data_IF_443308368546
#
_entry.id   IF_443308368546
#
_cell.length_a   1.000
_cell.length_b   1.000
_cell.length_c   1.000
_cell.angle_alpha   90.00
_cell.angle_beta   90.00
_cell.angle_gamma   90.00
#
_symmetry.space_group_name_H-M   'P 1'
#
loop_
_entity.id
_entity.type
_entity.pdbx_description
1 polymer ?
#
# COMPACT_ATOMS: atom_id res chain seq x y z
N UNK A 1 -53.03 -47.97 32.16
CA UNK A 1 -53.00 -46.79 32.85
C UNK A 1 -52.37 -46.09 32.25
N UNK A 2 -52.96 -44.88 31.51
CA UNK A 2 -51.59 -43.95 30.52
C UNK A 2 -51.84 -42.62 31.77
N UNK A 3 -50.75 -42.62 31.89
CA UNK A 3 -50.92 -40.77 33.00
C UNK A 3 -50.16 -40.31 31.56
N UNK A 4 -51.92 -39.19 32.00
CA UNK A 4 -51.87 -37.99 30.96
C UNK A 4 -50.70 -36.81 31.18
N UNK A 5 -49.88 -36.76 30.47
CA UNK A 5 -48.72 -35.70 30.73
C UNK A 5 -49.59 -33.97 30.53
N UNK A 6 -49.27 -33.35 31.54
CA UNK A 6 -49.82 -32.06 31.61
C UNK A 6 -49.03 -31.04 31.48
N UNK A 7 -49.53 -30.71 30.15
CA UNK A 7 -48.04 -29.57 29.22
C UNK A 7 -48.93 -28.20 29.88
N UNK A 8 -47.62 -27.87 30.33
CA UNK A 8 -47.47 -26.41 30.77
C UNK A 8 -47.89 -25.35 29.95
N UNK A 9 -48.88 -24.63 29.38
CA UNK A 9 -48.90 -23.32 28.86
C UNK A 9 -48.38 -22.59 29.12
N UNK A 10 -47.45 -21.79 28.34
CA UNK A 10 -46.47 -20.50 28.71
C UNK A 10 -47.30 -19.77 28.29
N UNK A 11 -47.38 -18.79 29.73
CA UNK A 11 -48.33 -17.16 29.59
C UNK A 11 -47.41 -16.37 28.68
N UNK A 12 -48.27 -15.32 27.80
CA UNK A 12 -48.13 -14.10 26.84
C UNK A 12 -46.67 -13.60 27.72
N UNK A 13 -46.66 -13.34 29.29
CA UNK A 13 -45.78 -12.48 29.87
C UNK A 13 -44.30 -13.17 30.10
N UNK A 14 -44.32 -14.49 30.13
CA UNK A 14 -42.90 -15.08 30.57
C UNK A 14 -42.29 -15.38 29.38
N UNK A 15 -42.87 -15.65 27.92
CA UNK A 15 -42.38 -15.16 26.78
C UNK A 15 -41.88 -13.85 26.00
N UNK A 16 -42.69 -12.87 26.93
CA UNK A 16 -42.34 -11.08 26.26
C UNK A 16 -41.07 -10.31 27.24
N UNK A 17 -40.97 -11.22 28.63
CA UNK A 17 -39.72 -11.15 29.43
C UNK A 17 -38.82 -11.92 28.63
N UNK A 18 -38.88 -13.33 28.76
CA UNK A 18 -37.50 -13.91 27.87
C UNK A 18 -37.04 -12.99 26.70
N UNK A 19 -37.77 -12.71 25.88
CA UNK A 19 -37.50 -11.56 24.51
C UNK A 19 -36.91 -10.68 25.04
N UNK A 20 -37.63 -9.72 25.26
CA UNK A 20 -37.06 -8.62 26.33
C UNK A 20 -35.35 -9.07 26.95
N UNK A 21 -35.06 -9.81 27.43
CA UNK A 21 -33.61 -10.17 28.19
C UNK A 21 -33.03 -10.33 27.08
N UNK A 22 -33.50 -11.72 26.28
CA UNK A 22 -32.67 -11.67 24.79
C UNK A 22 -32.58 -10.43 24.08
N UNK A 23 -33.10 -9.38 23.86
CA UNK A 23 -32.74 -8.23 22.86
C UNK A 23 -31.85 -7.16 23.55
N UNK A 24 -32.37 -7.41 25.22
CA UNK A 24 -30.89 -6.31 25.75
C UNK A 24 -29.50 -7.11 26.25
N UNK A 25 -29.43 -8.73 26.00
CA UNK A 25 -28.34 -8.98 25.72
C UNK A 25 -27.99 -9.33 24.19
N UNK A 26 -28.53 -9.05 23.87
CA UNK A 26 -27.77 -9.14 22.27
C UNK A 26 -27.29 -7.50 21.81
N UNK A 27 -28.43 -6.43 22.14
CA UNK A 27 -27.57 -5.44 22.11
C UNK A 27 -26.36 -4.94 23.02
N UNK A 28 -26.17 -5.70 23.95
CA UNK A 28 -24.68 -4.94 24.58
C UNK A 28 -23.84 -5.99 23.73
N UNK A 29 -24.09 -7.25 23.43
CA UNK A 29 -22.78 -8.37 23.16
C UNK A 29 -22.52 -7.99 21.58
N UNK A 30 -23.34 -7.27 20.76
CA UNK A 30 -23.48 -7.16 19.33
C UNK A 30 -22.10 -6.06 19.50
N UNK A 31 -22.39 -4.82 19.96
CA UNK A 31 -20.84 -3.64 19.57
C UNK A 31 -19.62 -4.57 20.21
N UNK A 32 -19.61 -5.30 21.50
CA UNK A 32 -18.25 -5.80 21.85
C UNK A 32 -18.06 -6.29 21.05
N UNK A 33 -18.89 -7.72 20.55
CA UNK A 33 -18.13 -8.61 19.12
C UNK A 33 -17.87 -7.91 18.27
N UNK A 34 -18.58 -7.07 17.49
CA UNK A 34 -17.91 -5.71 16.64
C UNK A 34 -16.40 -5.71 16.71
N UNK A 35 -16.31 -4.56 18.00
CA UNK A 35 -14.82 -4.68 18.24
C UNK A 35 -13.58 -5.76 18.46
N UNK A 36 -14.21 -6.14 19.02
CA UNK A 36 -13.46 -7.51 19.47
C UNK A 36 -12.71 -8.26 17.95
N UNK A 37 -13.81 -8.13 16.96
CA UNK A 37 -13.60 -8.61 15.22
C UNK A 37 -12.85 -7.60 14.67
N UNK A 38 -12.27 -6.30 15.00
CA UNK A 38 -11.96 -5.16 14.13
C UNK A 38 -10.74 -5.35 14.89
N UNK A 39 -10.33 -5.76 16.60
CA UNK A 39 -9.28 -5.95 16.77
C UNK A 39 -8.23 -6.89 16.53
N UNK A 40 -9.09 -7.77 16.10
CA UNK A 40 -8.49 -9.40 15.53
C UNK A 40 -7.74 -9.18 14.07
N UNK A 41 -8.59 -8.05 13.54
CA UNK A 41 -8.04 -8.06 12.31
C UNK A 41 -7.04 -7.33 12.30
N UNK A 42 -6.71 -6.31 12.91
CA UNK A 42 -5.97 -5.15 13.14
C UNK A 42 -4.85 -5.92 14.18
N UNK A 43 -4.70 -6.62 14.57
CA UNK A 43 -3.90 -7.43 15.10
C UNK A 43 -3.38 -8.35 14.11
N UNK A 44 -3.92 -9.16 13.03
CA UNK A 44 -3.19 -9.44 11.99
C UNK A 44 -2.68 -8.84 10.86
N UNK A 45 -3.26 -7.82 10.54
CA UNK A 45 -2.36 -6.87 9.64
C UNK A 45 -1.47 -6.62 10.00
N UNK A 46 -1.23 -5.85 11.27
CA UNK A 46 -0.13 -5.78 11.84
C UNK A 46 1.32 -7.23 11.87
N UNK A 47 0.29 -8.46 11.67
CA UNK A 47 1.30 -9.55 12.09
C UNK A 47 1.46 -9.78 10.49
N UNK A 48 0.76 -9.61 9.66
CA UNK A 48 1.25 -9.61 8.19
C UNK A 48 2.50 -8.71 7.58
N UNK A 49 2.22 -7.32 8.36
CA UNK A 49 3.67 -6.09 8.07
C UNK A 49 4.78 -6.99 8.88
N UNK A 50 4.85 -7.71 9.57
CA UNK A 50 5.79 -8.68 10.69
C UNK A 50 6.31 -9.55 9.77
N UNK A 51 5.65 -10.22 8.90
CA UNK A 51 5.92 -11.33 8.12
C UNK A 51 6.61 -10.77 6.73
N UNK A 52 6.20 -9.32 6.34
CA UNK A 52 7.10 -8.70 5.18
C UNK A 52 7.87 -8.27 5.88
N UNK A 53 8.23 -7.68 6.84
CA UNK A 53 9.64 -7.81 7.33
C UNK A 53 10.65 -8.49 7.51
N UNK A 54 10.13 -9.74 8.37
CA UNK A 54 11.12 -10.87 8.25
C UNK A 54 11.64 -11.39 6.94
N UNK A 55 10.61 -11.32 5.59
CA UNK A 55 10.93 -11.69 4.37
C UNK A 55 12.26 -10.76 3.23
N UNK A 56 11.52 -9.42 3.49
CA UNK A 56 12.87 -8.22 3.60
C UNK A 56 14.15 -8.26 3.83
N UNK A 57 14.34 -8.80 5.31
CA UNK A 57 15.65 -9.49 5.72
C UNK A 57 16.45 -10.29 5.90
N UNK A 58 15.60 -11.68 5.30
CA UNK A 58 15.93 -13.00 5.02
C UNK A 58 16.80 -12.54 3.52
N UNK A 59 15.51 -11.50 2.78
CA UNK A 59 16.23 -11.10 1.37
C UNK A 59 17.98 -10.58 1.85
N UNK A 60 17.60 -9.59 2.53
CA UNK A 60 18.79 -8.75 2.74
C UNK A 60 20.42 -9.23 3.04
N UNK A 61 19.98 -10.09 3.80
CA UNK A 61 20.99 -11.35 4.34
C UNK A 61 21.77 -12.12 3.18
N UNK A 62 20.64 -13.11 2.49
CA UNK A 62 20.99 -13.31 1.37
C UNK A 62 22.09 -12.57 0.21
N UNK A 63 21.21 -11.52 0.00
CA UNK A 63 21.54 -10.80 -1.03
C UNK A 63 22.59 -9.22 -0.91
N UNK A 64 22.62 -9.26 0.90
CA UNK A 64 23.58 -7.72 0.86
C UNK A 64 22.99 -6.45 -0.41
N UNK A 65 21.40 -6.71 0.24
CA UNK A 65 20.67 -5.24 -0.52
C UNK A 65 19.24 -5.77 -0.31
N UNK A 66 18.24 -4.64 0.12
CA UNK A 66 16.88 -5.05 0.14
C UNK A 66 16.33 -5.22 -1.67
N UNK A 67 15.03 -5.76 -2.07
CA UNK A 67 14.51 -6.16 -2.89
C UNK A 67 14.56 -5.09 -4.29
N UNK A 68 14.60 -5.15 -5.72
CA UNK A 68 14.83 -4.39 -6.58
C UNK A 68 12.83 -4.08 -6.37
N UNK A 69 12.05 -3.02 -6.47
CA UNK A 69 10.76 -3.08 -6.76
C UNK A 69 10.26 -2.62 -7.87
N UNK A 70 11.29 -2.12 -8.52
CA UNK A 70 10.94 -1.83 -10.12
C UNK A 70 11.79 -2.05 -10.74
N UNK A 71 11.97 -2.18 -11.64
CA UNK A 71 13.26 -1.89 -13.09
C UNK A 71 12.59 -2.13 -14.37
N UNK A 72 13.51 -1.29 -15.13
CA UNK A 72 12.74 -1.92 -17.07
C UNK A 72 13.80 -2.87 -17.38
N UNK A 73 13.14 -3.36 -18.11
CA UNK A 73 14.02 -4.59 -19.02
C UNK A 73 14.78 -3.93 -20.27
N UNK A 74 14.63 -4.86 -21.02
CA UNK A 74 15.51 -4.58 -22.29
C UNK A 74 15.22 -3.40 -23.07
N UNK A 75 15.87 -2.32 -23.56
CA UNK A 75 15.54 -1.79 -24.81
C UNK A 75 15.61 -2.98 -26.18
N UNK A 76 14.75 -2.92 -26.49
CA UNK A 76 14.86 -3.55 -27.63
C UNK A 76 13.91 -2.97 -28.66
N UNK A 77 14.26 -2.90 -30.03
CA UNK A 77 14.06 -1.66 -31.08
C UNK A 77 12.21 -2.24 -31.48
N UNK A 78 11.69 -1.38 -31.38
CA UNK A 78 9.91 -1.75 -32.10
C UNK A 78 9.62 -2.64 -30.88
N UNK A 79 9.84 -2.57 -30.01
CA UNK A 79 8.95 -3.25 -28.75
C UNK A 79 7.98 -2.31 -28.21
N UNK A 80 6.78 -2.60 -27.78
CA UNK A 80 6.40 -1.49 -26.57
C UNK A 80 6.70 -1.12 -25.61
N UNK A 81 6.75 -0.08 -25.15
CA UNK A 81 7.90 0.46 -23.97
C UNK A 81 7.31 -0.43 -22.58
N UNK A 82 5.87 -0.36 -22.93
CA UNK A 82 4.93 -0.83 -21.62
C UNK A 82 5.74 -2.41 -21.03
N UNK A 83 5.75 -3.14 -22.29
CA UNK A 83 6.22 -4.37 -21.80
C UNK A 83 7.52 -4.89 -21.67
N UNK A 84 8.34 -4.07 -20.85
CA UNK A 84 9.43 -3.81 -20.46
C UNK A 84 9.27 -3.45 -18.82
N UNK A 85 8.06 -3.69 -17.91
CA UNK A 85 8.11 -3.87 -16.65
C UNK A 85 9.12 -4.69 -15.92
N UNK A 86 8.98 -4.81 -14.97
CA UNK A 86 9.78 -6.08 -13.81
C UNK A 86 9.08 -6.15 -13.21
N UNK A 87 9.25 -7.32 -12.55
CA UNK A 87 8.45 -7.77 -11.20
C UNK A 87 8.40 -6.79 -10.15
N UNK A 88 7.78 -6.98 -8.79
CA UNK A 88 7.71 -5.94 -7.98
C UNK A 88 8.89 -6.73 -6.82
N UNK A 89 8.85 -5.84 -5.72
CA UNK A 89 9.57 -6.28 -4.61
C UNK A 89 8.94 -7.84 -4.05
N UNK A 90 7.79 -7.51 -4.11
CA UNK A 90 6.60 -9.32 -3.55
C UNK A 90 7.11 -10.43 -4.05
N UNK A 91 7.47 -10.45 -5.61
CA UNK A 91 8.04 -11.32 -6.04
C UNK A 91 9.11 -11.87 -5.88
N UNK A 92 10.25 -10.92 -5.63
CA UNK A 92 11.60 -11.07 -5.03
C UNK A 92 11.63 -12.11 -3.68
N UNK A 93 10.64 -11.32 -2.84
CA UNK A 93 10.20 -12.01 -1.56
C UNK A 93 9.51 -13.14 -1.12
N UNK A 94 8.65 -13.68 -2.28
CA UNK A 94 8.24 -14.99 -2.30
C UNK A 94 9.18 -16.31 -1.97
N UNK A 95 10.28 -16.43 -1.95
CA UNK A 95 11.10 -17.44 -0.99
C UNK A 95 11.23 -17.67 0.23
N UNK A 96 11.06 -15.91 0.80
CA UNK A 96 11.06 -15.97 2.24
C UNK A 96 9.88 -15.69 2.63
N UNK A 97 8.67 -16.16 2.11
CA UNK A 97 7.06 -16.35 2.43
C UNK A 97 6.72 -17.56 2.35
N UNK A 98 7.39 -18.83 2.01
CA UNK A 98 7.01 -19.72 2.03
C UNK A 98 6.39 -20.25 0.71
N UNK A 99 6.68 -19.60 -0.49
CA UNK A 99 5.58 -19.37 -1.78
C UNK A 99 6.99 -19.48 -2.73
N UNK A 100 8.09 -20.47 -2.32
CA UNK A 100 9.12 -21.00 -3.32
C UNK A 100 8.21 -21.78 -4.45
N UNK A 101 7.44 -22.41 -4.70
CA UNK A 101 6.92 -23.34 -5.52
C UNK A 101 6.15 -22.19 -6.69
N UNK A 102 5.53 -21.12 -6.07
CA UNK A 102 4.86 -20.01 -7.01
C UNK A 102 6.10 -19.09 -7.58
N UNK A 103 7.26 -19.03 -6.77
CA UNK A 103 8.38 -17.98 -7.26
C UNK A 103 9.02 -18.93 -8.32
N UNK A 104 9.13 -20.54 -8.40
CA UNK A 104 9.51 -21.63 -9.31
C UNK A 104 8.97 -21.26 -10.60
N UNK A 105 7.63 -21.12 -10.25
CA UNK A 105 6.82 -20.75 -11.80
C UNK A 105 6.51 -19.63 -12.06
N UNK A 106 7.19 -18.83 -11.69
CA UNK A 106 6.99 -17.42 -12.69
C UNK A 106 7.90 -17.22 -13.52
N UNK A 107 7.36 -17.01 -14.54
CA UNK A 107 7.75 -16.99 -16.13
C UNK A 107 8.23 -15.48 -15.99
N UNK A 108 9.85 -15.29 -16.26
CA UNK A 108 10.75 -13.83 -15.99
C UNK A 108 10.73 -13.67 -17.94
N UNK A 109 10.25 -13.52 -18.46
CA UNK A 109 9.85 -13.30 -19.71
C UNK A 109 8.35 -12.82 -20.24
N UNK A 110 7.45 -12.95 -19.49
CA UNK A 110 6.29 -12.99 -18.84
C UNK A 110 5.48 -11.74 -18.17
N UNK A 111 6.24 -10.54 -18.12
CA UNK A 111 6.02 -9.91 -17.13
C UNK A 111 4.42 -8.93 -17.33
N UNK A 112 3.96 -8.91 -16.19
CA UNK A 112 2.41 -7.86 -15.70
C UNK A 112 2.96 -6.31 -16.89
N UNK A 113 2.46 -6.88 -17.99
CA UNK A 113 2.41 -5.39 -19.12
C UNK A 113 1.37 -4.59 -18.74
N UNK A 114 0.21 -5.02 -17.86
CA UNK A 114 -0.65 -4.45 -17.90
C UNK A 114 -0.96 -5.37 -16.75
N UNK A 115 -1.67 -4.51 -15.10
CA UNK A 115 -2.36 -4.99 -13.93
C UNK A 115 -3.98 -4.86 -14.64
N UNK A 116 -4.34 -5.42 -15.80
CA UNK A 116 -5.65 -5.28 -16.41
C UNK A 116 -5.52 -6.72 -17.59
N UNK A 117 -3.88 -7.12 -17.52
CA UNK A 117 -3.56 -8.37 -18.73
C UNK A 117 -3.33 -9.62 -17.82
N UNK A 118 -4.83 -9.95 -17.15
CA UNK A 118 -5.68 -10.50 -15.91
C UNK A 118 -5.96 -11.89 -16.48
N UNK A 119 -5.31 -12.82 -16.10
CA UNK A 119 -5.60 -14.39 -16.07
C UNK A 119 -5.39 -14.94 -14.74
N UNK A 120 -6.84 -15.59 -14.21
CA UNK A 120 -6.63 -16.28 -13.38
C UNK A 120 -6.45 -17.43 -13.24
N UNK A 121 -5.16 -17.98 -14.33
CA UNK A 121 -4.08 -19.16 -14.76
C UNK A 121 -2.87 -18.73 -14.52
N UNK A 122 -2.47 -17.50 -13.91
CA UNK A 122 -1.09 -16.94 -13.73
C UNK A 122 -1.06 -17.19 -12.18
N UNK A 123 0.30 -18.21 -11.93
CA UNK A 123 1.21 -17.88 -10.10
C UNK A 123 0.89 -16.46 -10.01
N UNK A 124 1.02 -15.61 -10.47
CA UNK A 124 0.78 -14.28 -10.35
C UNK A 124 0.06 -13.43 -9.85
N UNK A 125 -0.88 -14.03 -10.16
CA UNK A 125 -2.70 -14.01 -9.66
C UNK A 125 -3.03 -14.27 -8.62
N UNK A 126 -2.28 -15.26 -7.98
CA UNK A 126 -2.99 -16.29 -6.74
C UNK A 126 -2.75 -15.33 -5.55
N UNK A 127 -3.71 -15.68 -4.81
CA UNK A 127 -4.03 -15.47 -3.55
C UNK A 127 -3.32 -15.42 -2.03
N UNK A 128 -2.42 -14.48 -1.94
CA UNK A 128 -1.41 -14.72 -0.38
C UNK A 128 -2.38 -13.91 0.36
N UNK A 129 -2.32 -14.68 1.68
CA UNK A 129 -2.73 -13.94 2.57
C UNK A 129 -1.99 -12.89 3.33
N UNK A 130 -0.62 -13.38 3.17
CA UNK A 130 0.33 -12.31 4.08
C UNK A 130 0.27 -10.93 3.44
N UNK A 131 0.18 -10.78 2.13
CA UNK A 131 0.00 -9.58 1.00
C UNK A 131 -1.81 -9.22 1.11
N UNK A 132 -2.71 -9.55 2.12
CA UNK A 132 -3.88 -8.93 2.19
C UNK A 132 -4.43 -8.33 3.96
N UNK A 133 -4.35 -7.63 4.17
CA UNK A 133 -5.34 -7.28 5.27
C UNK A 133 -6.64 -7.51 5.20
N UNK A 134 -7.08 -8.48 6.23
CA UNK A 134 -8.38 -8.67 6.63
C UNK A 134 -9.38 -7.46 6.84
N UNK A 135 -9.02 -6.17 7.11
CA UNK A 135 -9.87 -5.32 7.58
C UNK A 135 -10.25 -4.53 5.99
N UNK A 136 -9.39 -4.73 4.88
CA UNK A 136 -9.10 -4.29 3.67
C UNK A 136 -10.99 -4.51 3.25
N UNK A 137 -11.37 -3.33 3.24
CA UNK A 137 -13.02 -3.02 2.62
C UNK A 137 -13.61 -3.85 1.39
N UNK A 138 -12.39 -3.75 0.31
CA UNK A 138 -12.66 -4.91 -0.57
C UNK A 138 -11.69 -6.29 -1.31
N UNK A 139 -13.17 -7.23 -0.44
CA UNK A 139 -12.34 -8.31 -0.43
C UNK A 139 -12.37 -9.15 -1.90
N UNK A 140 -11.32 -9.18 -2.62
CA UNK A 140 -10.91 -10.40 -3.20
C UNK A 140 -11.83 -11.62 -3.42
N UNK A 141 -12.64 -10.94 -4.51
CA UNK A 141 -13.18 -11.74 -5.42
C UNK A 141 -12.01 -13.38 -5.87
N UNK A 142 -12.71 -14.01 -6.25
CA UNK A 142 -11.34 -14.86 -6.84
C UNK A 142 -11.65 -14.49 -8.31
N UNK A 143 -11.36 -13.54 -8.89
CA UNK A 143 -11.22 -12.54 -9.99
C UNK A 143 -9.28 -12.91 -10.59
N UNK A 144 -9.19 -12.46 -11.35
CA UNK A 144 -7.88 -12.26 -12.48
C UNK A 144 -7.29 -11.54 -11.84
N UNK A 145 -7.10 -11.08 -10.51
CA UNK A 145 -5.94 -10.28 -10.44
C UNK A 145 -5.00 -10.60 -9.26
N UNK A 146 -4.34 -10.63 -8.54
CA UNK A 146 -3.44 -10.92 -7.48
C UNK A 146 -3.39 -9.66 -6.93
N UNK A 147 -4.53 -9.43 -5.65
CA UNK A 147 -4.68 -8.39 -5.06
C UNK A 147 -3.70 -8.05 -3.89
N UNK A 148 -3.89 -6.93 -2.93
CA UNK A 148 -3.32 -6.60 -1.83
C UNK A 148 -3.60 -5.45 -1.40
N UNK A 149 -3.25 -5.36 -0.32
CA UNK A 149 -3.14 -4.58 0.76
C UNK A 149 -1.96 -3.40 1.32
N UNK A 150 -0.85 -3.87 1.39
CA UNK A 150 0.83 -3.27 1.60
C UNK A 150 1.71 -2.56 0.57
N UNK A 151 2.44 -1.60 0.71
CA UNK A 151 3.20 -0.92 -0.24
C UNK A 151 4.46 -0.71 0.11
N UNK A 152 5.59 -0.49 -0.43
CA UNK A 152 7.24 -0.21 -0.31
C UNK A 152 7.01 1.21 -0.38
N UNK A 153 7.81 1.75 0.32
CA UNK A 153 7.88 3.41 0.91
C UNK A 153 8.74 3.97 -0.36
N UNK A 154 8.56 4.78 -1.40
CA UNK A 154 9.15 5.33 -2.56
C UNK A 154 10.24 6.63 -1.87
N UNK A 155 9.63 6.73 -0.64
CA UNK A 155 9.88 8.31 0.06
C UNK A 155 9.11 9.17 -0.39
N UNK A 156 9.88 10.46 -0.42
CA UNK A 156 9.65 12.26 -0.68
C UNK A 156 9.72 12.20 -1.89
N UNK A 157 8.96 12.06 -2.72
CA UNK A 157 8.99 12.67 -4.11
C UNK A 157 8.78 14.30 -4.31
N UNK A 158 10.12 14.82 -4.80
CA UNK A 158 10.32 16.10 -4.86
C UNK A 158 11.15 16.66 -6.35
N UNK A 159 10.93 17.55 -7.22
CA UNK A 159 11.61 18.39 -8.42
C UNK A 159 11.50 19.36 -8.06
N UNK A 160 12.25 19.82 -7.03
CA UNK A 160 12.97 20.98 -6.81
C UNK A 160 14.23 21.42 -6.90
N UNK A 161 14.91 22.52 -8.00
CA UNK A 161 16.51 22.46 -7.55
C UNK A 161 16.31 23.97 -6.82
N UNK A 162 15.06 25.02 -6.27
CA UNK A 162 15.11 26.34 -6.01
C UNK A 162 14.57 26.51 -4.45
N UNK A 163 14.13 25.11 -4.28
CA UNK A 163 13.79 24.83 -2.58
C UNK A 163 12.48 25.74 -1.94
N UNK A 164 11.57 24.74 -1.17
CA UNK A 164 10.51 25.06 -0.10
C UNK A 164 10.93 24.21 1.23
N UNK A 165 12.21 24.43 1.42
CA UNK A 165 13.27 23.10 2.48
C UNK A 165 12.73 21.71 2.36
N UNK A 166 13.64 21.34 1.44
CA UNK A 166 14.17 19.83 1.53
C UNK A 166 14.00 19.24 1.70
N UNK A 167 13.08 18.09 1.69
CA UNK A 167 13.16 16.38 2.22
C UNK A 167 13.76 15.38 0.67
N UNK A 168 14.73 15.47 0.73
CA UNK A 168 15.67 15.17 -0.39
C UNK A 168 15.15 15.10 -1.68
N UNK A 169 15.79 15.07 -2.73
CA UNK A 169 16.09 14.78 -4.23
C UNK A 169 17.45 15.01 -4.71
N UNK A 170 17.45 15.37 -6.19
CA UNK A 170 16.46 15.40 -7.11
C UNK A 170 17.24 14.05 -8.44
N UNK A 171 17.24 14.39 -9.65
CA UNK A 171 17.27 13.26 -10.89
C UNK A 171 16.34 11.99 -10.56
N UNK A 172 15.15 12.31 -10.19
CA UNK A 172 14.08 11.65 -9.81
C UNK A 172 14.16 9.96 -9.51
N UNK A 173 15.32 9.82 -8.28
CA UNK A 173 15.64 9.16 -7.52
C UNK A 173 14.58 8.96 -6.27
N UNK A 174 14.33 7.67 -5.96
CA UNK A 174 13.52 7.13 -5.05
C UNK A 174 15.10 7.91 -3.61
N UNK A 175 13.82 8.36 -2.70
CA UNK A 175 15.00 8.37 -1.44
C UNK A 175 14.37 7.14 -0.13
N UNK A 176 13.24 6.58 0.02
CA UNK A 176 12.63 5.59 0.14
C UNK A 176 13.54 4.22 0.75
N UNK A 177 12.66 2.78 0.92
CA UNK A 177 12.59 1.78 0.57
C UNK A 177 13.52 0.95 -0.52
N UNK A 178 11.85 1.71 -1.72
CA UNK A 178 11.98 1.35 -2.82
C UNK A 178 13.63 1.44 -3.47
N UNK A 179 13.13 0.74 -4.72
CA UNK A 179 14.98 0.68 -5.32
C UNK A 179 14.11 0.78 -6.82
N UNK A 180 14.02 1.39 -7.78
CA UNK A 180 13.72 1.42 -9.24
C UNK A 180 14.94 1.67 -10.30
N UNK A 181 15.16 0.43 -11.04
CA UNK A 181 16.27 0.88 -11.87
C UNK A 181 16.26 0.40 -13.36
N UNK A 182 16.96 0.48 -14.19
CA UNK A 182 17.57 0.34 -15.48
C UNK A 182 16.59 1.35 -16.07
N UNK A 183 15.94 2.35 -15.88
CA UNK A 183 15.61 3.74 -16.70
C UNK A 183 17.04 4.68 -16.87
N UNK A 184 17.28 5.00 -18.53
CA UNK A 184 18.30 6.09 -18.56
C UNK A 184 18.55 7.29 -17.90
N UNK A 185 19.49 7.61 -17.32
CA UNK A 185 19.73 8.89 -16.66
C UNK A 185 18.55 9.35 -15.38
N UNK A 186 17.70 8.20 -14.75
CA UNK A 186 16.88 8.40 -13.53
C UNK A 186 16.66 6.69 -12.89
N UNK A 187 17.99 6.23 -12.95
CA UNK A 187 18.19 4.87 -12.10
C UNK A 187 18.47 4.79 -10.59
N UNK A 188 17.94 4.09 -9.67
CA UNK A 188 18.72 4.10 -7.82
C UNK A 188 19.21 3.39 -8.15
N UNK A 189 20.50 3.65 -6.51
CA UNK A 189 21.02 2.29 -6.84
C UNK A 189 20.15 1.45 -5.74
N UNK A 190 20.98 0.21 -5.10
CA UNK A 190 20.23 -1.03 -4.94
C UNK A 190 20.33 -0.44 -3.20
N UNK A 191 19.27 -0.38 -2.69
CA UNK A 191 19.13 0.19 -1.22
C UNK A 191 19.71 -1.10 -0.47
N UNK A 192 20.93 -0.54 0.21
CA UNK A 192 21.35 -1.42 1.54
C UNK A 192 21.17 -1.18 3.20
N UNK A 193 21.12 -1.95 3.83
CA UNK A 193 21.65 -1.33 5.61
C UNK A 193 21.87 -0.05 5.75
N UNK A 194 22.97 0.03 5.22
CA UNK A 194 24.28 1.32 4.85
C UNK A 194 23.87 2.64 4.32
N UNK A 195 22.47 2.45 3.42
CA UNK A 195 21.96 3.69 2.47
C UNK A 195 21.02 4.21 3.55
N UNK A 196 20.42 3.70 4.67
CA UNK A 196 19.60 3.78 5.86
C UNK A 196 20.04 4.78 6.94
N UNK A 197 20.66 6.23 6.21
CA UNK A 197 21.69 6.68 7.66
C UNK A 197 20.67 7.14 8.24
N UNK A 198 19.35 7.63 8.34
CA UNK A 198 18.61 8.09 9.17
C UNK A 198 18.29 7.26 10.17
N UNK A 199 18.46 6.34 10.17
CA UNK A 199 18.22 5.03 11.14
C UNK A 199 17.11 3.99 10.59
N UNK A 200 17.27 2.94 10.46
CA UNK A 200 16.42 1.69 10.07
C UNK A 200 15.34 1.68 11.26
N UNK A 201 15.46 2.70 12.26
CA UNK A 201 14.26 2.03 13.28
C UNK A 201 13.30 3.38 13.15
N UNK A 202 13.75 4.51 12.62
CA UNK A 202 12.82 5.65 12.10
C UNK A 202 12.64 5.96 10.72
N UNK A 203 13.18 5.23 9.65
CA UNK A 203 12.67 5.34 8.31
C UNK A 203 11.67 4.09 8.03
N UNK A 204 10.66 4.42 7.41
CA UNK A 204 9.62 3.28 6.96
C UNK A 204 9.63 2.65 5.91
N UNK A 205 9.92 1.31 5.94
CA UNK A 205 9.77 0.74 4.84
C UNK A 205 8.47 0.14 4.21
N UNK A 206 7.54 0.05 4.67
CA UNK A 206 6.09 -0.31 4.25
C UNK A 206 5.13 0.21 4.90
N UNK A 207 4.25 0.21 4.30
CA UNK A 207 2.93 0.40 4.87
C UNK A 207 1.89 -0.12 4.63
N UNK A 208 0.46 -0.32 5.25
CA UNK A 208 -0.41 -0.52 4.74
C UNK A 208 -0.91 0.42 3.08
N UNK A 209 -1.62 -0.22 2.47
CA UNK A 209 -2.62 0.33 1.33
C UNK A 209 -3.22 -0.33 0.46
N UNK A 210 -4.59 0.21 1.25
CA UNK A 210 -5.93 -0.30 1.02
C UNK A 210 -6.11 -0.07 -0.08
N UNK A 211 -6.24 -1.70 -0.98
CA UNK A 211 -6.90 -1.64 -2.36
C UNK A 211 -8.10 -0.34 -1.88
N UNK A 212 -8.40 0.08 -3.67
CA UNK A 212 -9.25 0.87 -3.74
C UNK A 212 -9.59 0.25 -5.60
N UNK A 213 -10.48 -0.13 -6.10
CA UNK A 213 -11.06 -0.59 -7.35
C UNK A 213 -11.25 0.99 -8.08
N UNK A 214 -10.84 1.04 -9.27
CA UNK A 214 -10.76 2.17 -10.18
C UNK A 214 -12.81 2.15 -10.52
N UNK A 215 -13.35 3.45 -9.60
CA UNK A 215 -14.16 3.93 -9.73
C UNK A 215 -14.02 5.22 -10.69
N UNK A 216 -14.62 5.70 -11.80
CA UNK A 216 -14.38 7.12 -12.54
C UNK A 216 -15.21 8.07 -11.40
N UNK A 217 -16.33 7.38 -11.10
CA UNK A 217 -17.20 8.73 -10.54
C UNK A 217 -16.91 8.34 -8.89
N UNK A 218 -15.53 7.71 -8.38
CA UNK A 218 -15.22 7.97 -7.00
C UNK A 218 -14.68 9.68 -6.84
N UNK A 219 -15.59 10.37 -5.65
CA UNK A 219 -15.29 11.61 -4.79
C UNK A 219 -14.71 11.51 -3.42
N UNK A 220 -15.04 9.73 -3.29
CA UNK A 220 -14.73 9.64 -1.53
C UNK A 220 -13.41 9.59 -0.57
N UNK A 221 -13.05 9.39 0.52
CA UNK A 221 -11.86 9.40 1.45
C UNK A 221 -11.09 8.03 0.42
N UNK A 222 -9.96 8.55 0.09
CA UNK A 222 -8.65 7.77 -0.58
C UNK A 222 -9.29 7.15 -2.08
N UNK A 223 -10.03 8.12 -2.78
CA UNK A 223 -10.27 7.99 -4.24
C UNK A 223 -9.21 8.94 -4.65
N UNK A 224 -8.93 8.68 -5.73
CA UNK A 224 -7.73 9.35 -7.21
C UNK A 224 -8.17 10.74 -7.15
N UNK A 225 -7.25 11.58 -7.69
CA UNK A 225 -7.85 13.02 -7.15
C UNK A 225 -6.72 13.22 -8.89
N UNK A 226 -7.09 13.92 -10.49
CA UNK A 226 -6.63 14.02 -11.03
C UNK A 226 -6.12 15.92 -10.83
N UNK A 227 -4.57 16.12 -11.13
CA UNK A 227 -3.99 16.99 -11.12
C UNK A 227 -3.28 17.33 -12.78
N UNK A 228 -2.79 18.68 -12.94
CA UNK A 228 -2.04 18.97 -13.67
C UNK A 228 -0.74 20.04 -13.16
N UNK A 229 0.41 19.14 -13.26
CA UNK A 229 1.59 19.98 -13.15
C UNK A 229 2.13 21.08 -13.43
N UNK A 230 2.60 21.99 -13.06
CA UNK A 230 2.53 23.24 -13.89
C UNK A 230 3.81 23.09 -14.33
N UNK A 231 3.81 23.21 -15.53
CA UNK A 231 5.27 23.06 -16.89
C UNK A 231 6.27 22.06 -16.70
N UNK A 232 6.82 20.78 -17.53
CA UNK A 232 7.74 20.10 -17.55
C UNK A 232 9.21 20.86 -17.38
N UNK A 233 9.50 20.84 -16.02
CA UNK A 233 10.74 21.25 -15.95
C UNK A 233 10.37 22.21 -15.08
N UNK A 234 9.76 22.85 -14.43
CA UNK A 234 9.22 23.63 -12.90
C UNK A 234 9.13 23.14 -12.11
N UNK A 235 9.73 23.96 -11.13
CA UNK A 235 10.26 23.26 -9.72
C UNK A 235 9.21 22.83 -9.12
N UNK A 236 9.09 21.75 -8.36
CA UNK A 236 7.85 20.98 -7.90
C UNK A 236 8.35 20.74 -6.61
N UNK A 237 8.27 21.19 -5.59
CA UNK A 237 8.34 21.20 -3.65
C UNK A 237 7.58 19.84 -3.58
N UNK A 238 8.00 19.31 -2.84
CA UNK A 238 6.98 18.22 -2.10
C UNK A 238 5.64 18.48 -1.01
N UNK A 239 5.40 19.89 -0.73
CA UNK A 239 5.20 20.93 0.25
C UNK A 239 3.91 21.22 -0.98
N UNK A 240 4.45 21.72 -2.20
CA UNK A 240 3.39 22.61 -2.97
C UNK A 240 2.36 21.13 -4.07
N UNK A 241 3.58 19.97 -4.00
CA UNK A 241 2.66 19.51 -4.59
C UNK A 241 1.51 18.54 -3.47
N UNK A 242 1.52 18.58 -2.14
CA UNK A 242 0.62 18.00 -1.65
C UNK A 242 -0.29 19.07 -1.25
N UNK A 243 0.34 20.28 -1.75
CA UNK A 243 -1.14 21.28 -1.52
C UNK A 243 -1.98 21.49 -2.90
N UNK A 244 -1.57 21.30 -3.51
CA UNK A 244 -2.18 21.08 -4.98
C UNK A 244 -3.01 19.87 -5.12
N UNK A 245 -2.40 19.18 -4.53
CA UNK A 245 -2.96 17.74 -4.35
C UNK A 245 -4.87 17.78 -3.40
N UNK A 246 -4.67 18.18 -2.16
CA UNK A 246 -5.52 18.87 -1.14
C UNK A 246 -6.59 19.75 -1.74
N UNK A 247 -5.87 20.59 -2.43
CA UNK A 247 -7.19 21.82 -2.82
C UNK A 247 -7.68 21.30 -4.34
N UNK A 248 -7.21 20.55 -5.01
CA UNK A 248 -8.32 19.75 -6.25
C UNK A 248 -9.23 19.12 -5.39
N UNK A 249 -10.46 19.15 -6.44
CA UNK A 249 -11.75 18.23 -6.08
C UNK A 249 -12.25 17.64 -7.40
N UNK A 250 -11.07 17.47 -8.46
CA UNK A 250 -11.10 15.91 -9.96
C UNK A 250 -11.05 15.21 -9.58
N UNK A 251 -11.93 14.31 -10.26
CA UNK A 251 -11.72 12.67 -9.84
C UNK A 251 -10.60 12.50 -11.51
N UNK A 252 -10.37 10.87 -11.20
CA UNK A 252 -9.96 10.20 -12.39
C UNK A 252 -10.76 9.79 -13.13
N UNK A 253 -11.29 10.59 -14.32
CA UNK A 253 -12.33 10.17 -15.53
C UNK A 253 -12.23 9.37 -16.23
N UNK A 254 -10.87 8.32 -15.99
CA UNK A 254 -10.86 6.77 -16.87
C UNK A 254 -10.04 6.42 -15.90
N UNK A 255 -10.84 4.72 -15.59
CA UNK A 255 -9.81 3.85 -15.46
C UNK A 255 -8.05 3.21 -15.65
N UNK A 256 -7.91 4.36 -16.45
CA UNK A 256 -6.33 4.14 -17.22
C UNK A 256 -5.00 3.47 -16.61
N UNK A 257 -3.92 3.82 -16.44
CA UNK A 257 -2.73 3.26 -16.23
C UNK A 257 -2.23 3.52 -15.29
N UNK A 258 -2.86 4.23 -14.10
CA UNK A 258 -2.49 5.02 -12.74
C UNK A 258 -3.55 4.31 -11.83
N UNK A 259 -4.42 3.79 -12.13
CA UNK A 259 -6.07 3.73 -11.06
C UNK A 259 -6.48 2.79 -10.92
N UNK A 260 -5.35 1.68 -10.42
CA UNK A 260 -5.80 -0.06 -10.13
C UNK A 260 -5.15 -0.21 -8.58
N UNK A 261 -5.14 0.30 -7.38
CA UNK A 261 -4.72 1.00 -6.19
C UNK A 261 -4.63 -0.91 -5.22
N UNK A 262 -3.68 -1.41 -5.06
CA UNK A 262 -3.93 -2.96 -5.03
C UNK A 262 -4.01 -3.87 -5.77
N UNK A 263 -4.01 -3.71 -7.10
CA UNK A 263 -4.65 -4.70 -7.89
C UNK A 263 -3.71 -5.59 -8.35
N UNK A 264 -2.42 -5.63 -8.31
CA UNK A 264 -1.48 -6.57 -8.27
C UNK A 264 -0.11 -6.66 -7.61
N UNK A 265 0.27 -7.44 -6.83
CA UNK A 265 1.31 -7.58 -6.37
C UNK A 265 2.28 -7.60 -6.65
N UNK A 266 2.28 -8.68 -7.91
CA UNK A 266 3.58 -8.56 -8.40
C UNK A 266 3.72 -7.62 -9.89
N UNK A 267 2.83 -6.42 -9.99
CA UNK A 267 3.52 -5.56 -10.72
C UNK A 267 3.96 -4.26 -9.94
N UNK A 268 5.36 -4.44 -10.26
CA UNK A 268 6.09 -3.47 -10.12
C UNK A 268 5.69 -1.89 -9.89
N UNK A 269 4.52 -0.88 -10.36
CA UNK A 269 3.96 0.62 -10.79
C UNK A 269 3.59 0.84 -9.43
N UNK A 270 4.00 2.25 -9.48
CA UNK A 270 3.40 3.10 -8.61
C UNK A 270 1.67 3.56 -8.86
N UNK A 271 0.84 3.22 -8.05
CA UNK A 271 -0.49 3.51 -8.19
C UNK A 271 -1.26 2.25 -8.25
N UNK A 272 -0.73 1.00 -8.58
CA UNK A 272 -1.34 -0.45 -9.13
C UNK A 272 -0.44 -1.32 -8.07
N UNK A 273 0.80 -1.38 -7.96
CA UNK A 273 1.12 -2.71 -7.06
C UNK A 273 2.39 -2.92 -6.32
N UNK A 274 3.76 -2.19 -6.42
CA UNK A 274 4.22 -1.90 -5.32
C UNK A 274 4.87 -1.10 -4.41
N UNK A 275 4.34 0.38 -4.59
CA UNK A 275 4.20 1.43 -3.77
C UNK A 275 4.11 2.49 -3.35
N UNK A 276 4.26 3.32 -2.27
CA UNK A 276 3.28 4.43 -2.09
C UNK A 276 4.33 5.77 -1.55
N UNK A 277 4.04 7.01 -1.37
CA UNK A 277 5.12 8.21 -1.24
C UNK A 277 4.37 8.72 0.21
N UNK A 278 5.44 9.51 0.78
CA UNK A 278 5.42 10.14 1.88
C UNK A 278 4.63 11.53 1.42
N UNK A 279 4.41 12.13 0.74
CA UNK A 279 3.89 13.12 0.28
C UNK A 279 2.45 13.61 0.57
N UNK A 280 1.55 12.82 0.87
CA UNK A 280 0.35 12.67 1.13
C UNK A 280 0.21 11.77 2.86
N UNK A 281 -0.18 12.08 3.93
CA UNK A 281 -0.67 11.56 5.33
C UNK A 281 -1.21 10.69 4.83
N UNK A 282 -1.80 9.82 5.88
CA UNK A 282 -2.16 8.39 6.08
C UNK A 282 -3.72 8.95 5.95
N UNK A 283 -4.43 7.82 5.01
CA UNK A 283 -5.68 8.06 4.91
C UNK A 283 -5.93 9.67 4.01
N UNK A 284 -5.30 10.17 3.64
CA UNK A 284 -5.37 11.44 2.79
C UNK A 284 -5.68 11.03 0.78
N UNK A 285 -6.28 11.83 0.47
CA UNK A 285 -6.41 11.46 -1.21
C UNK A 285 -5.26 11.69 -1.99
N UNK A 286 -5.06 10.62 -2.51
CA UNK A 286 -3.63 10.67 -3.24
C UNK A 286 -4.11 11.36 -4.35
N UNK A 287 -2.90 11.72 -5.41
CA UNK A 287 -3.51 12.17 -6.59
C UNK A 287 -2.44 12.04 -7.44
N UNK A 288 -2.76 12.43 -8.98
CA UNK A 288 -2.08 11.52 -10.64
C UNK A 288 -2.08 12.68 -11.16
N UNK A 289 -0.92 13.04 -12.37
CA UNK A 289 -0.85 14.86 -12.80
C UNK A 289 -1.09 13.57 -14.20
N UNK A 290 -1.76 14.23 -15.45
CA UNK A 290 -2.06 13.97 -16.43
C UNK A 290 -0.95 14.30 -17.38
N UNK A 291 -0.46 15.18 -17.33
CA UNK A 291 0.62 15.82 -18.47
C UNK A 291 2.39 15.79 -17.68
N UNK A 292 2.47 14.85 -16.51
CA UNK A 292 4.24 14.32 -16.44
C UNK A 292 4.51 13.34 -16.58
N UNK A 293 5.45 12.16 -17.20
CA UNK A 293 5.63 11.24 -16.83
C UNK A 293 6.00 10.44 -15.84
N UNK A 294 5.66 9.12 -15.27
CA UNK A 294 5.46 8.76 -14.36
C UNK A 294 6.71 8.07 -13.20
N UNK A 295 7.51 8.35 -13.43
CA UNK A 295 8.99 8.53 -12.99
C UNK A 295 9.44 10.23 -12.27
N UNK A 296 8.63 11.18 -13.08
CA UNK A 296 8.95 12.31 -12.28
C UNK A 296 7.53 12.47 -11.29
N UNK A 297 6.87 11.45 -10.45
CA UNK A 297 6.08 11.59 -9.53
C UNK A 297 4.43 12.05 -9.80
N UNK A 298 4.54 11.80 -11.50
CA UNK A 298 2.87 11.87 -11.58
C UNK A 298 1.61 11.45 -10.34
N UNK A 299 2.06 10.30 -9.80
CA UNK A 299 1.51 9.63 -8.96
C UNK A 299 1.51 10.00 -7.10
N UNK A 300 1.13 10.42 -6.55
CA UNK A 300 1.32 10.92 -4.83
C UNK A 300 0.39 9.71 -4.48
N UNK A 301 0.60 8.50 -4.19
CA UNK A 301 0.49 8.01 -3.45
C UNK A 301 0.53 7.79 -1.98
N UNK A 302 -0.55 7.85 -1.18
CA UNK A 302 -1.23 7.93 0.26
C UNK A 302 -0.75 6.67 0.96
N UNK A 303 -0.21 6.30 1.78
CA UNK A 303 -0.56 5.28 2.63
C UNK A 303 -1.99 5.15 3.33
N UNK A 304 -2.71 4.53 3.01
CA UNK A 304 -4.17 4.22 3.54
C UNK A 304 -4.22 2.83 4.35
N UNK A 305 -5.32 2.69 5.45
CA UNK A 305 -6.33 1.10 5.76
C UNK A 305 -7.41 1.87 6.23
N UNK A 306 -8.10 0.89 6.51
CA UNK A 306 -10.04 0.74 7.07
C UNK A 306 -9.10 0.87 8.57
N UNK A 307 -8.67 0.80 8.93
CA UNK A 307 -8.66 0.96 10.65
C UNK A 307 -8.95 2.55 11.16
N UNK A 308 -9.52 2.59 12.67
CA UNK A 308 -9.73 3.88 12.64
C UNK A 308 -8.44 5.19 13.26
N UNK A 309 -8.34 6.16 12.44
CA UNK A 309 -7.34 7.08 13.06
C UNK A 309 -5.73 6.76 12.37
N UNK A 310 -5.78 6.20 11.55
CA UNK A 310 -4.38 5.88 10.63
C UNK A 310 -4.05 4.49 9.75
N UNK A 311 -2.77 4.19 9.79
CA UNK A 311 -2.52 2.83 9.45
C UNK A 311 -1.36 2.49 10.39
N UNK A 312 -1.03 1.01 9.60
CA UNK A 312 -0.08 0.49 10.31
C UNK A 312 1.58 0.25 9.38
N UNK A 313 2.24 0.69 10.07
CA UNK A 313 3.85 1.38 8.84
C UNK A 313 4.89 0.38 9.60
N UNK A 314 5.56 -0.32 8.55
CA UNK A 314 6.66 -1.25 8.94
C UNK A 314 8.10 -0.53 8.84
N UNK A 315 9.00 -0.34 10.04
CA UNK A 315 9.81 0.13 9.89
C UNK A 315 11.30 -0.40 9.02
N UNK A 316 12.18 0.13 9.16
CA UNK A 316 13.90 -0.60 8.47
C UNK A 316 14.26 -1.66 8.95
N UNK A 317 13.87 -1.46 10.31
CA UNK A 317 14.55 -2.80 11.46
C UNK A 317 13.36 -3.82 11.71
N UNK A 318 12.28 -4.11 11.17
CA UNK A 318 11.13 -4.88 11.00
C UNK A 318 10.28 -4.65 12.50
N UNK A 319 10.26 -3.16 13.08
CA UNK A 319 9.67 -2.73 14.30
C UNK A 319 7.88 -2.75 13.26
N UNK A 320 7.17 -2.78 13.96
CA UNK A 320 5.39 -2.17 13.62
C UNK A 320 4.91 -0.91 14.07
N UNK A 321 4.94 0.38 13.71
CA UNK A 321 3.96 1.18 14.85
C UNK A 321 2.83 1.69 13.58
N UNK A 322 2.27 1.93 13.94
CA UNK A 322 0.62 2.99 14.27
C UNK A 322 1.05 4.30 13.61
N UNK A 323 0.57 4.87 12.90
CA UNK A 323 1.00 6.39 12.07
C UNK A 323 -0.24 6.90 12.04
N UNK A 324 -0.74 7.74 12.79
CA UNK A 324 -1.62 8.52 12.84
C UNK A 324 -2.38 9.46 11.81
N UNK A 325 -3.40 9.21 10.94
CA UNK A 325 -3.59 9.96 10.01
C UNK A 325 -3.98 11.64 10.01
N UNK A 326 -3.88 12.26 11.74
CA UNK A 326 -3.04 13.36 12.26
C UNK A 326 -1.76 13.58 12.66
N UNK A 327 -0.94 12.96 12.38
CA UNK A 327 0.62 13.08 12.09
C UNK A 327 1.24 14.44 11.50
N UNK A 328 1.47 15.05 12.44
CA UNK A 328 2.76 16.42 11.43
C UNK A 328 3.01 15.78 10.14
N UNK A 329 2.86 16.79 8.91
CA UNK A 329 3.59 16.66 7.74
C UNK A 329 5.06 16.38 7.58
N UNK A 330 5.45 16.97 8.13
CA UNK A 330 7.01 17.14 8.81
C UNK A 330 7.50 15.82 8.81
N UNK A 331 6.99 15.55 10.09
CA UNK A 331 7.36 14.41 10.68
C UNK A 331 7.06 12.96 9.90
N UNK A 332 5.71 12.78 9.54
CA UNK A 332 5.39 12.24 8.14
C UNK A 332 6.21 12.22 7.27
N UNK A 333 6.94 13.24 6.36
CA UNK A 333 8.00 13.06 5.46
C UNK A 333 9.25 12.26 5.79
N UNK A 334 9.87 13.10 6.94
CA UNK A 334 11.16 12.86 7.22
C UNK A 334 11.31 11.39 7.84
N UNK A 335 9.48 10.72 7.98
CA UNK A 335 10.15 8.87 8.02
C UNK A 335 9.77 8.36 6.67
N UNK A 336 9.74 9.31 5.72
CA UNK A 336 9.77 8.66 4.74
C UNK A 336 11.16 8.55 3.57
N UNK A 337 12.07 9.22 4.61
CA UNK A 337 13.64 9.60 3.81
C UNK A 337 14.33 8.29 4.59
N UNK A 338 15.56 7.69 3.74
CA UNK A 338 16.36 6.55 4.19
C UNK A 338 17.88 7.79 4.25
N UNK A 339 17.78 8.89 3.98
CA UNK A 339 19.33 9.76 3.84
C UNK A 339 18.90 11.39 3.64
N UNK A 340 18.05 11.70 4.26
CA UNK A 340 17.85 13.27 4.43
C UNK A 340 18.53 13.85 5.75
N UNK A 341 19.52 12.85 6.56
CA UNK A 341 19.11 13.44 7.78
C UNK A 341 18.68 14.11 8.54
N UNK A 342 17.22 13.80 8.76
CA UNK A 342 16.18 14.20 9.36
C UNK A 342 16.06 13.59 10.92
N UNK A 343 16.20 14.43 11.95
CA UNK A 343 15.96 13.95 13.48
C UNK A 343 14.68 13.58 13.47
N UNK A 344 14.25 12.35 13.29
CA UNK A 344 12.50 12.53 14.28
C UNK A 344 12.38 12.08 15.32
N UNK A 345 11.41 12.93 16.35
CA UNK A 345 11.03 12.74 17.81
C UNK A 345 10.27 11.59 17.94
N UNK A 346 9.56 11.49 18.96
CA UNK A 346 8.60 10.11 18.90
C UNK A 346 7.48 10.74 18.22
N UNK A 347 6.37 9.73 17.41
CA UNK A 347 5.76 9.76 16.51
C UNK A 347 4.68 8.42 16.74
#
# INVERSE_FOLDING_TARGET
>A
MLLRAVRSAFTLIELLVVIAIIAVLIALLLPAVQQAREAARRSQCKNNLKQIGLALHNYHDTFNCFPISMSWGRIDPGTDWDRRQAFSDKVYMLPYLDQSPLYNQTNWNDFPWNPWNTGSNLPQSSRLPVFNCPSNAFTNGNGSNGEFSYAINVGVINYSKDDINVISGTNARHNGFACYTNWPGESDSVVRMAHVSDGTSNTVAYSEFGSVPCDPSSTGRKSMQMHTWAEPGGANPHRLVRQHCLNNVGHVGDCGRHNGRGSSWASSFIGFGSAYSHNMNPNEKPCFATNQGDWRGSTTMSSSSYHTGGVHGLMGDGAVRFLSENIDYNTYASIGTRNGNETVGEF
#
